data_IF_200225458427
#
_entry.id   IF_200225458427
#
_cell.length_a   1.000
_cell.length_b   1.000
_cell.length_c   1.000
_cell.angle_alpha   90.00
_cell.angle_beta   90.00
_cell.angle_gamma   90.00
#
_symmetry.space_group_name_H-M   'P 1'
#
loop_
_entity.id
_entity.type
_entity.pdbx_description
1 polymer ?
#
# COMPACT_ATOMS: atom_id res chain seq x y z
N UNK A 1 -22.70 -0.42 11.14
CA UNK A 1 -22.69 0.44 10.56
C UNK A 1 -23.00 1.97 11.13
N UNK A 2 -23.48 2.20 12.43
CA UNK A 2 -23.78 3.33 12.85
C UNK A 2 -22.15 3.52 13.91
N UNK A 3 -21.75 2.42 13.85
CA UNK A 3 -20.24 2.96 14.65
C UNK A 3 -19.10 3.13 14.09
N UNK A 4 -19.34 2.57 12.69
CA UNK A 4 -18.55 2.90 11.90
C UNK A 4 -18.23 4.44 11.21
N UNK A 5 -19.48 4.71 10.91
CA UNK A 5 -20.05 6.29 10.48
C UNK A 5 -20.12 7.46 11.82
N UNK A 6 -20.09 6.86 12.97
CA UNK A 6 -19.56 7.70 14.37
C UNK A 6 -17.81 7.61 14.44
N UNK A 7 -17.53 6.98 14.29
CA UNK A 7 -15.70 6.68 14.23
C UNK A 7 -15.41 7.66 13.24
N UNK A 8 -15.44 7.40 11.94
CA UNK A 8 -14.94 8.13 10.72
C UNK A 8 -15.52 9.29 10.98
N UNK A 9 -16.55 10.04 11.26
CA UNK A 9 -17.42 11.63 11.35
C UNK A 9 -15.95 12.06 12.40
N UNK A 10 -16.40 11.72 13.74
CA UNK A 10 -15.61 12.46 14.68
C UNK A 10 -13.88 12.55 14.06
N UNK A 11 -13.28 11.18 13.24
CA UNK A 11 -11.65 11.33 13.00
C UNK A 11 -11.40 12.28 11.54
N UNK A 12 -12.75 12.95 11.10
CA UNK A 12 -12.71 13.55 10.32
C UNK A 12 -12.28 14.58 10.59
N UNK A 13 -12.42 15.38 11.68
CA UNK A 13 -12.33 16.51 11.93
C UNK A 13 -11.25 16.63 13.11
N UNK A 14 -10.39 16.00 12.96
CA UNK A 14 -9.04 15.10 13.65
C UNK A 14 -7.94 16.31 12.52
N UNK A 15 -7.05 17.17 13.30
CA UNK A 15 -5.94 18.04 12.08
C UNK A 15 -4.73 16.93 11.96
N UNK A 16 -4.03 16.79 11.12
CA UNK A 16 -3.03 16.31 10.58
C UNK A 16 -3.11 15.09 9.30
N UNK A 17 -2.78 14.05 8.79
CA UNK A 17 -3.26 13.35 8.19
C UNK A 17 -4.47 12.54 8.10
N UNK A 18 -5.11 13.08 7.70
CA UNK A 18 -6.61 12.77 7.31
C UNK A 18 -6.96 11.23 6.96
N UNK A 19 -6.01 10.75 6.13
CA UNK A 19 -6.55 9.00 5.52
C UNK A 19 -5.82 8.20 6.71
N UNK A 20 -4.63 8.40 7.89
CA UNK A 20 -4.45 7.78 8.46
C UNK A 20 -5.08 8.12 9.73
N UNK A 21 -6.04 9.28 10.11
CA UNK A 21 -7.03 9.69 11.31
C UNK A 21 -8.15 8.46 10.69
N UNK A 22 -8.39 8.13 9.57
CA UNK A 22 -9.87 7.51 9.21
C UNK A 22 -9.39 6.26 9.29
N UNK A 23 -7.97 5.71 9.14
CA UNK A 23 -7.56 4.47 9.22
C UNK A 23 -7.43 4.03 11.05
N UNK A 24 -6.79 4.66 11.38
CA UNK A 24 -6.73 4.44 12.86
C UNK A 24 -7.66 4.52 13.56
N UNK A 25 -8.62 5.29 13.00
CA UNK A 25 -10.16 5.25 13.97
C UNK A 25 -11.03 3.81 13.79
N UNK A 26 -10.68 3.08 12.76
CA UNK A 26 -11.15 1.94 12.65
C UNK A 26 -10.26 0.24 13.17
N UNK A 27 -9.34 0.65 13.24
CA UNK A 27 -8.37 -0.32 13.27
C UNK A 27 -7.81 -0.48 14.89
N UNK A 28 -7.56 0.82 15.35
CA UNK A 28 -7.00 0.45 16.44
C UNK A 28 -7.94 0.06 17.82
N UNK A 29 -9.38 0.38 17.78
CA UNK A 29 -10.35 -0.29 18.30
C UNK A 29 -10.02 -2.07 18.48
N UNK A 30 -9.42 -2.38 17.50
CA UNK A 30 -9.62 -3.98 16.88
C UNK A 30 -8.43 -4.62 17.07
N UNK A 31 -7.26 -3.88 17.76
CA UNK A 31 -5.96 -4.27 18.34
C UNK A 31 -6.03 -5.01 19.11
N UNK A 32 -7.11 -5.46 20.01
CA UNK A 32 -7.34 -6.31 21.21
C UNK A 32 -7.63 -7.86 20.97
N UNK A 33 -7.77 -7.57 19.69
CA UNK A 33 -8.51 -9.32 19.07
C UNK A 33 -7.34 -9.70 18.35
N UNK A 34 -7.18 -10.90 19.41
CA UNK A 34 -5.50 -11.96 19.61
C UNK A 34 -5.81 -12.70 18.02
N UNK A 35 -4.11 -12.67 17.45
CA UNK A 35 -4.36 -13.19 16.34
C UNK A 35 -4.71 -12.44 14.84
N UNK A 36 -4.48 -11.68 15.14
CA UNK A 36 -5.25 -10.33 13.67
C UNK A 36 -4.41 -9.21 14.12
N UNK A 37 -3.67 -9.26 13.06
CA UNK A 37 -2.81 -7.35 12.99
C UNK A 37 -3.32 -7.08 12.28
N UNK A 38 -2.79 -5.69 11.97
CA UNK A 38 -3.19 -4.78 11.30
C UNK A 38 -3.39 -4.29 9.84
N UNK A 39 -2.26 -5.13 9.49
CA UNK A 39 -2.27 -5.41 8.10
C UNK A 39 -3.81 -6.22 7.80
N UNK A 40 -4.11 -7.51 8.65
CA UNK A 40 -5.44 -8.06 8.12
C UNK A 40 -6.54 -7.44 9.01
N UNK A 41 -6.76 -6.67 9.27
CA UNK A 41 -7.66 -5.52 9.79
C UNK A 41 -8.34 -4.59 8.47
N UNK A 42 -6.75 -3.72 7.69
CA UNK A 42 -6.76 -2.96 6.82
C UNK A 42 -7.46 -3.34 5.56
N UNK A 43 -7.06 -5.32 5.34
CA UNK A 43 -7.49 -5.99 4.10
C UNK A 43 -9.08 -5.85 4.29
N UNK A 44 -9.54 -6.58 5.39
CA UNK A 44 -11.18 -6.70 5.08
C UNK A 44 -11.49 -5.23 5.77
N UNK A 45 -11.16 -4.14 6.43
CA UNK A 45 -11.67 -2.91 6.83
C UNK A 45 -12.07 -2.47 5.09
N UNK A 46 -10.51 -2.15 4.59
CA UNK A 46 -10.96 -1.69 3.07
C UNK A 46 -11.83 -2.87 2.04
N UNK A 47 -11.47 -3.69 1.92
CA UNK A 47 -12.87 -4.38 1.19
C UNK A 47 -14.09 -4.09 1.87
N UNK A 48 -14.51 -4.21 3.16
CA UNK A 48 -15.72 -3.97 3.67
C UNK A 48 -15.97 -2.44 2.86
N UNK A 49 -15.39 -1.03 3.03
CA UNK A 49 -15.81 0.00 3.30
C UNK A 49 -15.54 0.12 1.10
N UNK A 50 -15.20 -0.43 0.82
CA UNK A 50 -15.26 -0.19 -0.63
C UNK A 50 -16.21 -1.06 -1.37
N UNK A 51 -16.70 -2.19 -1.14
CA UNK A 51 -18.09 -2.97 -1.60
C UNK A 51 -19.09 -2.38 -1.24
N UNK A 52 -19.30 -1.47 0.15
CA UNK A 52 -20.02 -0.91 0.44
C UNK A 52 -20.88 -0.11 -0.33
N UNK A 53 -21.49 0.70 0.50
CA UNK A 53 -22.70 2.05 0.16
C UNK A 53 -21.68 2.83 -0.45
N UNK A 54 -21.36 3.08 -1.75
CA UNK A 54 -21.04 4.50 -2.38
C UNK A 54 -21.46 5.57 -2.30
N UNK A 55 -22.79 5.77 -1.45
CA UNK A 55 -23.19 7.63 -0.80
C UNK A 55 -22.58 7.44 0.16
N UNK A 56 -21.81 6.92 0.93
CA UNK A 56 -21.01 7.14 2.02
C UNK A 56 -19.91 7.69 1.61
N UNK A 57 -19.25 8.62 1.25
CA UNK A 57 -17.94 9.44 1.16
C UNK A 57 -17.03 9.00 2.20
N UNK A 58 -17.02 9.06 2.96
CA UNK A 58 -16.08 9.25 4.45
C UNK A 58 -15.92 7.37 4.24
N UNK A 59 -16.15 6.30 3.89
CA UNK A 59 -16.32 4.79 3.69
C UNK A 59 -15.11 4.91 2.27
N UNK A 60 -15.70 5.35 1.41
CA UNK A 60 -14.91 5.22 0.32
C UNK A 60 -13.46 5.93 0.28
N UNK A 61 -13.58 6.93 1.66
CA UNK A 61 -11.90 7.65 1.75
C UNK A 61 -11.31 6.87 2.14
N UNK A 62 -11.94 6.43 3.98
CA UNK A 62 -11.15 5.21 4.52
C UNK A 62 -10.81 4.25 4.15
N UNK A 63 -11.35 3.50 3.09
CA UNK A 63 -10.69 2.10 2.68
C UNK A 63 -9.98 2.39 1.40
N UNK A 64 -9.93 3.57 1.06
CA UNK A 64 -9.09 3.40 -0.43
C UNK A 64 -7.99 4.19 0.29
N UNK A 65 -7.59 4.58 1.28
CA UNK A 65 -6.64 5.45 2.21
C UNK A 65 -5.93 3.73 2.80
N UNK A 66 -6.90 3.03 3.21
CA UNK A 66 -5.96 1.81 4.02
C UNK A 66 -5.30 0.92 3.22
N UNK A 67 -3.60 1.38 2.84
CA UNK A 67 -2.94 0.67 2.44
C UNK A 67 -2.64 -0.27 3.22
N UNK A 68 -1.59 -1.72 2.37
CA UNK A 68 -1.27 -3.02 2.85
C UNK A 68 -0.22 -3.10 2.24
N UNK A 69 1.05 -2.77 2.96
CA UNK A 69 2.21 -3.06 3.07
C UNK A 69 2.99 -4.68 3.06
N UNK A 70 2.94 -5.40 1.93
CA UNK A 70 3.51 -7.01 1.97
C UNK A 70 5.01 -6.76 1.43
N UNK A 71 5.56 -8.11 1.74
CA UNK A 71 6.65 -7.97 1.16
C UNK A 71 7.46 -8.18 -0.44
N UNK A 72 6.38 -7.94 -1.11
CA UNK A 72 6.26 -7.97 -2.47
C UNK A 72 6.55 -6.53 -2.90
N UNK A 73 5.16 -5.44 -2.54
CA UNK A 73 5.35 -4.21 -2.57
C UNK A 73 6.67 -3.31 -2.15
N UNK A 74 7.21 -4.23 -0.86
CA UNK A 74 8.23 -3.05 -0.59
C UNK A 74 9.45 -3.89 -0.93
N UNK A 75 9.74 -5.06 -1.69
CA UNK A 75 10.98 -5.44 -2.70
C UNK A 75 10.44 -4.87 -3.91
N UNK A 76 9.87 -4.78 -4.57
CA UNK A 76 9.55 -3.52 -5.72
C UNK A 76 10.02 -2.62 -5.40
N UNK A 77 9.77 -1.73 -4.34
CA UNK A 77 9.88 -0.15 -4.15
C UNK A 77 11.58 -0.09 -3.99
N UNK A 78 12.27 -1.66 -3.61
CA UNK A 78 13.07 -0.99 -3.17
C UNK A 78 14.18 -1.48 -4.31
N UNK A 79 13.46 -2.32 -4.91
CA UNK A 79 14.44 -3.11 -6.62
C UNK A 79 14.48 -2.00 -7.47
N UNK A 80 13.02 -1.07 -7.71
CA UNK A 80 13.11 -0.04 -8.74
C UNK A 80 14.10 0.78 -8.04
N UNK A 81 14.35 1.23 -7.14
CA UNK A 81 15.42 2.15 -6.46
C UNK A 81 14.62 3.36 -6.14
N UNK A 82 12.98 3.34 -6.04
CA UNK A 82 12.17 4.30 -5.05
C UNK A 82 13.10 4.53 -3.87
N UNK A 83 12.80 4.00 -3.38
CA UNK A 83 13.33 4.08 -1.67
C UNK A 83 14.85 5.14 -1.36
N UNK A 84 15.70 3.96 -2.34
CA UNK A 84 17.22 4.83 -2.73
C UNK A 84 16.68 6.43 -3.10
N UNK A 85 15.96 6.50 -4.35
CA UNK A 85 16.04 7.96 -4.69
C UNK A 85 15.42 9.35 -3.68
N UNK A 86 14.58 8.14 -3.12
CA UNK A 86 13.59 9.03 -1.70
C UNK A 86 14.66 9.33 -0.86
N UNK A 87 15.82 8.45 -0.23
CA UNK A 87 16.38 8.21 0.83
C UNK A 87 15.39 8.14 1.88
N UNK A 88 14.92 6.90 1.64
CA UNK A 88 13.67 6.13 2.36
C UNK A 88 14.09 4.61 2.87
N UNK A 89 15.50 4.42 2.37
CA UNK A 89 15.91 2.71 2.81
C UNK A 89 15.60 2.24 3.65
N UNK A 90 15.10 1.15 4.14
CA UNK A 90 14.43 0.88 5.47
C UNK A 90 14.42 -1.03 4.65
N UNK A 91 14.35 -1.67 6.21
CA UNK A 91 13.78 -3.07 6.60
C UNK A 91 12.20 -3.18 5.66
N UNK A 92 12.04 -4.09 5.92
CA UNK A 92 10.80 -4.54 5.42
C UNK A 92 10.27 -4.83 6.58
N UNK A 93 8.99 -4.32 7.05
CA UNK A 93 8.36 -4.38 9.17
C UNK A 93 7.67 -3.07 8.34
N UNK A 94 7.74 -2.56 9.99
CA UNK A 94 7.47 -1.51 10.97
C UNK A 94 7.80 -0.06 10.06
N UNK A 95 8.67 -0.34 9.39
CA UNK A 95 9.43 0.75 8.89
C UNK A 95 8.74 1.36 7.59
N UNK A 96 8.16 -0.17 6.80
CA UNK A 96 7.43 0.40 6.03
C UNK A 96 6.17 1.53 6.49
N UNK A 97 5.41 1.75 7.21
CA UNK A 97 4.67 2.52 8.05
C UNK A 97 4.85 3.57 8.52
N UNK A 98 6.10 3.70 9.04
CA UNK A 98 6.78 4.77 9.52
C UNK A 98 6.70 6.05 8.67
N UNK A 99 7.10 6.92 9.29
CA UNK A 99 7.60 8.42 8.39
C UNK A 99 8.66 8.28 7.35
N UNK A 100 8.31 8.29 5.59
CA UNK A 100 9.07 8.15 4.64
C UNK A 100 9.05 6.73 4.24
N UNK A 101 8.26 6.10 5.19
CA UNK A 101 8.04 4.33 4.89
C UNK A 101 7.45 4.20 3.59
N UNK A 102 7.31 3.19 2.76
CA UNK A 102 6.41 2.85 1.54
C UNK A 102 5.06 2.94 1.97
N UNK A 103 4.39 3.05 2.54
CA UNK A 103 3.06 3.77 3.23
C UNK A 103 2.95 5.30 2.41
N UNK A 104 3.74 5.83 3.05
CA UNK A 104 3.53 7.49 3.10
C UNK A 104 4.16 7.32 1.60
N UNK A 105 4.93 6.95 1.11
CA UNK A 105 5.50 7.30 -0.52
C UNK A 105 4.44 7.05 -1.02
N UNK A 106 3.70 6.13 -1.21
CA UNK A 106 2.20 5.43 -1.88
C UNK A 106 1.12 6.50 -1.49
N UNK A 107 0.79 6.95 -0.57
CA UNK A 107 -0.66 8.26 -0.22
C UNK A 107 0.60 9.22 -0.97
N UNK A 108 1.47 9.74 -0.94
CA UNK A 108 2.12 10.91 -1.55
C UNK A 108 2.34 10.88 -3.09
N UNK A 109 2.20 9.86 -3.66
CA UNK A 109 2.28 9.72 -5.12
C UNK A 109 0.66 9.50 -5.85
N UNK A 110 0.00 9.08 -4.89
CA UNK A 110 -1.63 9.23 -5.13
C UNK A 110 -2.20 9.38 -6.08
N UNK A 111 -2.51 10.90 -5.59
CA UNK A 111 -2.87 12.20 -5.89
C UNK A 111 -2.27 12.44 -7.29
N UNK A 112 -1.37 11.97 -7.82
CA UNK A 112 -0.86 12.25 -8.99
C UNK A 112 -1.52 11.31 -9.95
N UNK A 113 -1.84 10.18 -9.86
CA UNK A 113 -2.85 8.95 -10.22
C UNK A 113 -3.95 9.21 -10.75
N UNK A 114 -4.65 9.96 -11.25
CA UNK A 114 -6.06 10.10 -11.30
C UNK A 114 -7.00 8.51 -11.84
N UNK A 115 -7.41 7.84 -10.59
CA UNK A 115 -7.95 6.57 -10.87
C UNK A 115 -9.02 6.41 -12.05
N UNK A 116 -10.13 7.40 -11.30
CA UNK A 116 -11.19 7.66 -12.17
C UNK A 116 -10.84 7.42 -14.09
N UNK A 117 -9.39 7.52 -14.48
CA UNK A 117 -8.85 6.84 -15.69
C UNK A 117 -9.25 5.64 -15.90
N UNK A 118 -9.02 4.79 -14.48
CA UNK A 118 -9.09 3.14 -14.94
C UNK A 118 -10.87 2.60 -14.77
N UNK A 119 -11.17 3.00 -13.46
CA UNK A 119 -12.85 3.65 -13.65
C UNK A 119 -13.44 4.51 -13.24
N UNK A 120 -14.48 5.16 -13.55
CA UNK A 120 -14.93 6.44 -13.49
C UNK A 120 -15.56 5.98 -11.92
N UNK A 121 -15.75 4.93 -10.81
CA UNK A 121 -16.41 4.85 -9.91
C UNK A 121 -15.40 5.15 -8.99
N UNK A 122 -13.95 4.66 -9.23
CA UNK A 122 -13.19 4.93 -8.32
C UNK A 122 -12.91 6.54 -7.69
N UNK A 123 -12.59 6.82 -6.57
CA UNK A 123 -11.72 8.32 -6.07
C UNK A 123 -11.05 8.34 -6.89
N UNK A 124 -11.00 9.79 -7.17
CA UNK A 124 -9.60 10.28 -8.14
C UNK A 124 -8.41 9.95 -7.09
N UNK A 125 -7.89 9.86 -6.23
CA UNK A 125 -6.95 9.75 -5.40
C UNK A 125 -7.37 8.35 -4.58
N UNK A 126 -6.62 7.03 -5.04
CA UNK A 126 -7.06 5.66 -4.67
C UNK A 126 -5.48 5.10 -4.54
N UNK A 127 -4.77 5.35 -3.06
CA UNK A 127 -3.65 4.53 -2.42
C UNK A 127 -3.84 3.49 -2.43
N UNK A 128 -4.77 2.62 -1.90
CA UNK A 128 -5.00 1.44 -1.73
C UNK A 128 -5.09 0.53 -3.99
N UNK A 129 -5.74 1.50 -4.30
CA UNK A 129 -5.68 1.02 -6.10
C UNK A 129 -3.84 1.37 -6.20
N UNK A 130 -3.11 1.76 -5.86
CA UNK A 130 -1.64 2.04 -6.60
C UNK A 130 -1.01 1.06 -5.99
N UNK A 131 -0.89 1.08 -4.17
CA UNK A 131 -0.59 -0.42 -3.87
C UNK A 131 -1.15 -1.33 -4.41
N UNK A 132 -2.24 -1.97 -4.78
CA UNK A 132 -2.88 -3.24 -5.01
C UNK A 132 -2.11 -3.29 -6.41
N UNK A 133 -1.99 -2.20 -7.58
CA UNK A 133 -1.30 -2.51 -8.68
C UNK A 133 -0.13 -2.78 -8.83
N UNK A 134 0.88 -1.85 -7.80
CA UNK A 134 2.19 -2.77 -7.38
C UNK A 134 2.34 -4.43 -7.16
N UNK A 135 1.29 -4.85 -5.87
CA UNK A 135 0.99 -5.85 -5.89
C UNK A 135 0.71 -7.04 -6.95
N UNK A 136 -0.23 -6.91 -7.57
CA UNK A 136 -0.52 -7.28 -8.43
C UNK A 136 0.61 -7.77 -10.03
N UNK A 137 1.31 -6.63 -10.23
CA UNK A 137 2.58 -6.62 -10.75
C UNK A 137 3.03 -7.78 -10.45
N UNK A 138 3.85 -7.89 -8.87
CA UNK A 138 4.85 -8.95 -8.86
C UNK A 138 4.37 -10.01 -8.04
N UNK A 139 2.77 -10.10 -7.81
CA UNK A 139 2.28 -11.54 -7.45
C UNK A 139 2.37 -12.80 -8.27
N UNK A 140 2.64 -13.85 -8.14
CA UNK A 140 2.91 -15.12 -8.93
C UNK A 140 1.52 -15.72 -9.54
N UNK A 141 0.28 -15.22 -9.09
CA UNK A 141 -1.50 -15.56 -9.33
C UNK A 141 -1.75 -15.05 -9.82
N UNK A 142 -0.63 -13.26 -10.84
CA UNK A 142 -1.40 -12.02 -11.43
C UNK A 142 -0.17 -12.49 -12.57
N UNK A 143 0.43 -10.83 -12.72
CA UNK A 143 1.00 -10.63 -13.89
C UNK A 143 2.46 -11.44 -13.59
N UNK A 144 2.96 -11.69 -11.93
CA UNK A 144 4.11 -12.45 -12.41
C UNK A 144 5.39 -11.92 -12.70
N UNK A 145 5.65 -10.46 -12.33
CA UNK A 145 6.99 -10.09 -13.25
C UNK A 145 7.98 -9.77 -11.86
N UNK A 146 8.00 -9.07 -11.03
CA UNK A 146 8.71 -8.52 -10.02
C UNK A 146 8.79 -9.62 -8.60
N UNK A 147 9.37 -10.71 -8.95
CA UNK A 147 9.49 -11.45 -7.44
C UNK A 147 10.50 -12.67 -7.60
N UNK A 148 10.86 -13.34 -6.35
CA UNK A 148 11.91 -14.47 -6.30
C UNK A 148 11.44 -15.25 -6.90
N UNK A 149 10.78 -15.92 -7.50
CA UNK A 149 9.83 -16.97 -8.35
C UNK A 149 10.38 -16.29 -10.12
N UNK A 150 10.54 -15.73 -10.44
CA UNK A 150 10.59 -15.31 -11.53
C UNK A 150 11.87 -14.90 -11.92
N UNK A 151 12.75 -13.90 -10.54
CA UNK A 151 14.20 -13.39 -10.98
C UNK A 151 14.98 -13.60 -9.94
N UNK A 152 16.36 -13.67 -10.11
CA UNK A 152 17.23 -14.05 -8.95
C UNK A 152 17.09 -12.57 -8.07
N UNK A 153 16.21 -12.61 -6.61
CA UNK A 153 16.58 -11.45 -5.70
C UNK A 153 17.82 -11.18 -5.14
N UNK A 154 19.14 -11.88 -5.37
CA UNK A 154 20.41 -11.33 -5.06
C UNK A 154 20.80 -10.90 -5.96
N UNK A 155 20.98 -11.02 -7.29
CA UNK A 155 21.25 -10.08 -7.86
C UNK A 155 20.47 -9.04 -8.77
N UNK A 156 21.45 -8.02 -9.77
CA UNK A 156 20.91 -7.53 -10.61
C UNK A 156 19.89 -7.70 -11.89
N UNK A 157 18.80 -7.25 -11.54
CA UNK A 157 17.28 -7.89 -12.56
C UNK A 157 17.48 -7.99 -13.91
N UNK A 158 17.55 -8.69 -14.83
CA UNK A 158 17.79 -8.94 -15.95
C UNK A 158 17.08 -9.65 -16.80
N UNK A 159 15.50 -9.19 -16.31
CA UNK A 159 14.04 -9.05 -16.91
C UNK A 159 14.05 -8.26 -18.01
N UNK A 160 14.56 -8.62 -19.02
CA UNK A 160 14.26 -7.56 -20.49
C UNK A 160 12.76 -7.45 -20.95
N UNK A 161 12.24 -8.43 -20.89
CA UNK A 161 11.06 -8.37 -20.85
C UNK A 161 9.87 -7.80 -20.11
N UNK A 162 10.77 -6.99 -18.93
CA UNK A 162 9.62 -6.38 -18.08
C UNK A 162 9.48 -4.80 -18.45
N UNK A 163 8.07 -4.31 -18.62
CA UNK A 163 7.69 -2.96 -19.11
C UNK A 163 8.48 -2.00 -18.46
N UNK A 164 9.11 -2.09 -17.00
CA UNK A 164 9.83 -0.92 -16.44
C UNK A 164 11.65 -1.32 -16.49
N UNK A 165 11.65 -1.92 -17.26
CA UNK A 165 13.34 -2.22 -17.30
C UNK A 165 13.98 -1.15 -17.43
N UNK A 166 13.63 0.18 -18.38
CA UNK A 166 14.21 0.79 -19.04
C UNK A 166 14.53 2.28 -17.80
N UNK A 167 13.57 2.45 -16.47
CA UNK A 167 12.99 3.03 -15.99
C UNK A 167 13.80 2.78 -14.48
N UNK A 168 13.84 1.24 -13.95
CA UNK A 168 13.88 0.30 -13.15
C UNK A 168 15.45 0.49 -13.08
N UNK A 169 15.70 0.93 -11.06
CA UNK A 169 17.21 1.06 -11.11
C UNK A 169 17.91 -0.61 -10.69
N UNK A 170 16.84 -1.49 -10.88
CA UNK A 170 17.10 -3.27 -11.05
C UNK A 170 18.00 -3.56 -9.65
N UNK A 171 17.92 -2.78 -8.58
CA UNK A 171 18.75 -3.80 -7.48
C UNK A 171 18.34 -4.69 -6.86
N UNK A 172 19.74 -5.73 -6.85
CA UNK A 172 19.57 -6.69 -6.16
C UNK A 172 18.62 -6.36 -4.63
N UNK A 173 17.98 -7.07 -4.19
CA UNK A 173 17.62 -7.12 -2.65
C UNK A 173 18.73 -8.02 -1.70
N UNK A 174 19.60 -7.17 -1.09
CA UNK A 174 20.31 -7.59 0.06
C UNK A 174 19.87 -9.12 0.58
N UNK A 175 20.65 -10.06 0.38
CA UNK A 175 20.97 -11.11 1.26
C UNK A 175 20.61 -10.34 2.38
N UNK A 176 19.28 -10.29 3.58
CA UNK A 176 19.73 -9.85 5.01
C UNK A 176 20.57 -10.03 5.89
N UNK A 177 21.88 -9.37 6.03
CA UNK A 177 22.14 -9.66 6.64
C UNK A 177 22.41 -10.26 7.70
N UNK A 178 23.00 -11.73 8.22
CA UNK A 178 22.86 -12.42 8.87
C UNK A 178 22.86 -11.77 10.08
N UNK A 179 22.02 -11.99 11.37
CA UNK A 179 21.90 -11.28 12.63
C UNK A 179 22.04 -12.65 13.53
#
# INVERSE_FOLDING_TARGET
VNWIDRRLVRASSQDGNRARNLSSALIEPLNNVFGVSDKLWSMCLSALLLAGDPGRPLWVEAGAGMIVIDSLCHNWMHRTGILTRLRADHLYGPGCYGPGGCAEIIEAVAPAIDAREFNPAFPASFPRFVQNAIWRFCAGIEMNRCNGNRINDRERCQDWGCPLFGHCARVALSSGTEA
#
